data_IF_105915957358
#
_entry.id   IF_105915957358
#
_cell.length_a   1.000
_cell.length_b   1.000
_cell.length_c   1.000
_cell.angle_alpha   90.00
_cell.angle_beta   90.00
_cell.angle_gamma   90.00
#
_symmetry.space_group_name_H-M   'P 1'
#
loop_
_entity.id
_entity.type
_entity.pdbx_description
1 polymer ?
#
# COMPACT_ATOMS: atom_id res chain seq x y z
N UNK A 1 34.90 3.05 -2.91
CA UNK A 1 33.59 3.74 -3.85
C UNK A 1 32.85 5.11 -3.21
N UNK A 2 33.17 6.28 -4.27
CA UNK A 2 32.06 7.29 -3.82
C UNK A 2 30.94 7.43 -4.27
N UNK A 3 29.76 7.10 -4.10
CA UNK A 3 28.60 7.15 -4.46
C UNK A 3 27.91 8.60 -4.34
N UNK A 4 27.81 8.84 -5.70
CA UNK A 4 26.88 10.21 -5.64
C UNK A 4 25.14 10.23 -5.01
N UNK A 5 25.39 11.48 -4.21
CA UNK A 5 24.32 11.07 -3.07
C UNK A 5 22.78 11.65 -4.26
N UNK A 6 23.14 11.81 -5.18
CA UNK A 6 21.79 12.29 -6.46
C UNK A 6 20.88 11.38 -6.85
N UNK A 7 21.37 10.19 -6.81
CA UNK A 7 20.88 9.21 -7.68
C UNK A 7 20.51 8.26 -6.72
N UNK A 8 19.43 7.22 -7.18
CA UNK A 8 18.54 5.90 -6.49
C UNK A 8 19.69 4.91 -6.99
N UNK A 9 20.36 4.12 -5.82
CA UNK A 9 21.12 3.08 -5.84
C UNK A 9 20.49 1.62 -6.16
N UNK A 10 19.99 1.56 -7.43
CA UNK A 10 19.39 -0.64 -7.26
C UNK A 10 20.68 -1.37 -7.71
N UNK A 11 20.62 -2.20 -6.76
CA UNK A 11 21.95 -3.54 -6.76
C UNK A 11 20.56 -4.87 -7.23
N UNK A 12 21.02 -5.85 -8.33
CA UNK A 12 20.84 -6.80 -8.62
C UNK A 12 21.19 -7.40 -8.72
N UNK A 13 20.85 -8.79 -8.64
CA UNK A 13 21.17 -10.29 -8.92
C UNK A 13 20.66 -11.03 -9.21
N UNK A 14 20.29 -12.23 -9.90
CA UNK A 14 19.55 -13.51 -10.13
C UNK A 14 20.45 -14.91 -9.65
N UNK A 15 19.99 -15.29 -9.11
CA UNK A 15 20.20 -16.56 -8.27
C UNK A 15 21.15 -16.37 -7.18
N UNK A 16 22.03 -17.22 -7.12
CA UNK A 16 23.34 -16.67 -6.38
C UNK A 16 23.74 -14.91 -6.70
N UNK A 17 24.12 -14.87 -7.62
CA UNK A 17 24.48 -13.50 -7.57
C UNK A 17 23.18 -12.67 -6.98
N UNK A 18 22.06 -12.84 -6.98
CA UNK A 18 21.10 -12.11 -6.24
C UNK A 18 21.67 -12.30 -4.55
N UNK A 19 22.45 -13.22 -3.97
CA UNK A 19 22.56 -13.57 -2.80
C UNK A 19 23.83 -12.55 -2.28
N UNK A 20 24.54 -12.52 -3.05
CA UNK A 20 25.81 -12.01 -3.40
C UNK A 20 25.08 -10.27 -3.12
N UNK A 21 24.46 -9.95 -4.23
CA UNK A 21 23.50 -8.69 -4.16
C UNK A 21 23.22 -8.45 -2.75
N UNK A 22 21.95 -8.93 -1.91
CA UNK A 22 21.48 -8.93 -0.58
C UNK A 22 22.66 -8.41 0.47
N UNK A 23 23.47 -9.36 0.37
CA UNK A 23 24.82 -9.42 1.12
C UNK A 23 25.38 -7.83 1.19
N UNK A 24 26.36 -7.41 -0.21
CA UNK A 24 26.28 -6.66 -0.77
C UNK A 24 25.59 -5.13 -0.04
N UNK A 25 24.36 -5.14 -0.52
CA UNK A 25 23.28 -3.98 -0.17
C UNK A 25 23.19 -4.08 1.82
N UNK A 26 23.35 -5.44 2.55
CA UNK A 26 23.37 -4.91 4.10
C UNK A 26 24.91 -4.46 4.59
N UNK A 27 25.81 -5.00 3.45
CA UNK A 27 27.14 -4.25 4.06
C UNK A 27 27.36 -2.91 3.94
N UNK A 28 26.35 -2.21 2.75
CA UNK A 28 26.80 -0.96 2.28
C UNK A 28 25.58 -0.54 3.65
N UNK A 29 24.49 -0.83 3.82
CA UNK A 29 24.06 -0.29 4.89
C UNK A 29 24.43 -0.48 6.47
N UNK A 30 25.11 -1.58 6.75
CA UNK A 30 25.90 -1.04 8.13
C UNK A 30 27.36 -0.08 7.79
N UNK A 31 28.30 0.14 6.60
CA UNK A 31 28.96 0.50 6.98
C UNK A 31 28.91 2.38 6.09
N UNK A 32 27.75 2.68 6.06
CA UNK A 32 27.07 3.79 5.52
C UNK A 32 26.20 4.45 6.81
N UNK A 33 26.09 5.22 7.63
CA UNK A 33 25.19 6.01 8.34
C UNK A 33 24.62 7.13 6.89
N UNK A 34 23.14 5.87 6.01
CA UNK A 34 22.58 6.64 5.03
C UNK A 34 21.79 7.12 5.34
N UNK A 35 21.21 8.65 5.35
CA UNK A 35 20.43 9.16 5.88
C UNK A 35 19.14 8.49 5.15
N UNK A 36 18.02 8.61 6.43
CA UNK A 36 16.79 8.04 6.52
C UNK A 36 16.25 8.64 4.82
N UNK A 37 16.80 9.33 3.96
CA UNK A 37 16.03 9.90 2.90
C UNK A 37 16.40 9.21 1.30
N UNK A 38 17.46 8.47 1.61
CA UNK A 38 18.19 7.82 0.93
C UNK A 38 18.89 5.96 0.71
N UNK A 39 17.91 5.37 0.47
CA UNK A 39 18.14 4.11 0.77
C UNK A 39 18.36 3.17 -0.93
N UNK A 40 19.27 1.71 -0.68
CA UNK A 40 19.49 1.58 -1.61
C UNK A 40 18.39 0.55 -1.53
N UNK A 41 18.14 -0.05 -3.15
CA UNK A 41 16.63 -1.29 -3.12
C UNK A 41 17.62 -2.03 -3.74
N UNK A 42 17.87 -3.56 -3.23
CA UNK A 42 17.81 -4.37 -3.77
C UNK A 42 17.31 -5.74 -4.21
N UNK A 43 16.97 -5.33 -5.45
CA UNK A 43 16.30 -6.57 -6.20
C UNK A 43 16.94 -7.62 -6.74
N UNK A 44 16.53 -8.22 -6.07
CA UNK A 44 16.86 -10.40 -6.74
C UNK A 44 15.71 -11.02 -7.51
N UNK A 45 16.21 -11.91 -8.20
CA UNK A 45 15.78 -12.96 -9.26
C UNK A 45 15.91 -14.67 -8.87
N UNK A 46 15.00 -14.67 -8.22
CA UNK A 46 15.58 -16.37 -7.97
C UNK A 46 16.07 -17.17 -6.93
N UNK A 47 16.47 -15.85 -6.03
CA UNK A 47 17.79 -15.91 -5.30
C UNK A 47 17.59 -16.98 -4.13
N UNK A 48 18.29 -17.85 -3.71
CA UNK A 48 18.23 -18.37 -2.50
C UNK A 48 18.11 -17.77 -1.41
N UNK A 49 17.67 -17.57 -0.06
CA UNK A 49 17.22 -17.55 1.01
C UNK A 49 18.45 -17.38 1.67
N UNK A 50 19.30 -16.34 2.45
CA UNK A 50 20.18 -16.16 3.08
C UNK A 50 20.20 -16.01 4.60
N UNK A 51 20.79 -16.35 5.46
CA UNK A 51 20.67 -15.69 6.92
C UNK A 51 20.01 -16.95 7.74
N UNK A 52 20.26 -16.98 8.92
CA UNK A 52 19.67 -17.86 9.71
C UNK A 52 18.70 -16.48 10.63
N UNK A 53 18.02 -16.90 11.72
CA UNK A 53 16.84 -16.57 12.36
C UNK A 53 17.66 -15.55 13.21
N UNK A 54 18.74 -15.12 13.56
CA UNK A 54 19.58 -14.21 14.17
C UNK A 54 19.48 -12.93 13.03
N UNK A 55 20.03 -13.60 12.04
CA UNK A 55 19.76 -12.32 10.70
C UNK A 55 18.40 -11.54 10.45
N UNK A 56 17.77 -12.57 10.65
CA UNK A 56 16.23 -12.55 10.31
C UNK A 56 15.79 -11.29 11.16
N UNK A 57 15.75 -11.81 12.53
CA UNK A 57 15.54 -10.81 13.84
C UNK A 57 15.99 -9.76 13.57
N UNK A 58 17.56 -9.43 13.52
CA UNK A 58 18.31 -8.31 13.25
C UNK A 58 17.73 -7.12 12.24
N UNK A 59 17.34 -7.47 11.38
CA UNK A 59 17.19 -7.29 10.17
C UNK A 59 15.27 -6.27 10.65
N UNK A 60 14.46 -7.13 11.18
CA UNK A 60 13.40 -7.04 11.60
C UNK A 60 13.39 -5.85 12.81
N UNK A 61 14.17 -5.75 13.47
CA UNK A 61 14.14 -4.74 14.29
C UNK A 61 14.67 -3.51 13.43
N UNK A 62 14.89 -3.11 12.16
CA UNK A 62 15.38 -1.97 11.46
C UNK A 62 14.72 -1.73 10.49
N UNK A 63 13.33 -1.56 10.22
CA UNK A 63 12.57 -1.46 9.73
C UNK A 63 12.70 -1.14 7.93
N UNK A 64 13.72 0.18 8.34
CA UNK A 64 14.53 1.19 7.29
C UNK A 64 15.18 0.16 6.51
N UNK A 65 15.99 -0.86 6.91
CA UNK A 65 16.73 -2.02 6.48
C UNK A 65 15.82 -2.82 5.79
N UNK A 66 14.97 -3.87 6.15
CA UNK A 66 14.26 -4.55 5.90
C UNK A 66 13.43 -4.02 4.59
N UNK A 67 12.70 -2.72 4.51
CA UNK A 67 12.09 -1.95 2.92
C UNK A 67 13.60 -2.00 1.84
N UNK A 68 14.46 -2.34 2.02
CA UNK A 68 15.37 -2.34 0.85
C UNK A 68 15.24 -3.82 0.22
N UNK A 69 14.87 -4.42 0.02
CA UNK A 69 14.38 -5.88 0.01
C UNK A 69 13.92 -6.02 -0.69
N UNK A 70 13.79 -6.70 -1.94
CA UNK A 70 12.72 -6.98 -3.37
C UNK A 70 12.78 -8.17 -3.83
N UNK A 71 12.85 -9.77 -3.12
CA UNK A 71 12.77 -10.91 -4.01
C UNK A 71 12.08 -11.05 -5.13
N UNK A 72 11.86 -11.19 -5.78
CA UNK A 72 11.28 -12.12 -7.18
C UNK A 72 11.42 -13.47 -7.12
N UNK A 73 10.69 -13.98 -6.91
CA UNK A 73 10.55 -15.83 -7.14
C UNK A 73 9.37 -16.21 -8.25
N UNK A 74 9.51 -16.97 -8.69
CA UNK A 74 8.70 -18.22 -10.06
C UNK A 74 8.64 -19.01 -8.76
N UNK A 75 6.88 -19.48 -8.85
CA UNK A 75 6.27 -20.60 -9.00
C UNK A 75 7.12 -22.09 -9.53
N UNK A 76 7.98 -21.83 -10.75
CA UNK A 76 8.47 -22.54 -11.67
C UNK A 76 10.05 -22.70 -11.20
N UNK A 77 10.89 -21.96 -10.28
CA UNK A 77 11.96 -21.48 -9.75
C UNK A 77 12.38 -22.96 -8.78
N UNK A 78 12.91 -23.88 -8.83
CA UNK A 78 13.09 -24.43 -7.34
C UNK A 78 14.49 -23.86 -6.92
N UNK A 79 15.48 -22.52 -7.24
CA UNK A 79 16.63 -22.17 -6.80
C UNK A 79 16.50 -21.24 -5.29
N UNK A 80 15.08 -20.46 -5.15
CA UNK A 80 14.74 -20.04 -3.63
C UNK A 80 14.49 -21.08 -3.00
N UNK A 81 14.71 -22.39 -2.89
CA UNK A 81 14.03 -23.60 -2.31
C UNK A 81 14.57 -24.77 -2.19
N UNK A 82 16.01 -24.87 -2.42
CA UNK A 82 17.48 -25.85 -2.51
C UNK A 82 17.83 -25.56 -0.60
N UNK A 83 18.06 -24.44 -0.13
CA UNK A 83 18.16 -24.13 0.81
C UNK A 83 17.22 -23.52 2.60
N UNK A 84 15.87 -24.12 2.12
CA UNK A 84 14.81 -23.84 3.25
C UNK A 84 15.08 -24.32 4.75
N UNK A 85 16.46 -25.38 4.78
CA UNK A 85 16.59 -25.80 6.10
C UNK A 85 17.90 -25.05 6.72
N UNK A 86 17.84 -24.26 7.65
CA UNK A 86 18.30 -23.34 8.75
C UNK A 86 17.98 -22.01 8.38
N UNK A 87 17.65 -21.58 6.90
CA UNK A 87 17.75 -19.81 6.45
C UNK A 87 16.30 -19.77 6.42
N UNK A 88 16.29 -18.13 6.98
CA UNK A 88 15.05 -17.43 7.05
C UNK A 88 14.75 -16.25 6.44
N UNK A 89 13.72 -16.06 5.83
CA UNK A 89 13.64 -14.87 4.62
C UNK A 89 13.14 -13.31 5.47
N UNK A 90 13.74 -12.26 4.82
CA UNK A 90 13.37 -11.26 5.81
C UNK A 90 13.46 -10.14 3.76
N UNK A 91 12.95 -9.15 4.51
CA UNK A 91 12.55 -8.14 3.34
C UNK A 91 10.96 -8.70 2.48
N UNK A 92 11.07 -7.91 1.59
CA UNK A 92 9.81 -8.35 0.46
C UNK A 92 9.87 -9.42 -0.56
N UNK A 93 8.78 -10.33 -0.51
CA UNK A 93 9.11 -11.28 -1.66
C UNK A 93 7.66 -11.22 -2.28
N UNK A 94 8.02 -10.78 -3.77
CA UNK A 94 7.07 -10.74 -4.77
C UNK A 94 7.36 -12.38 -5.46
N UNK A 95 5.83 -13.14 -5.64
CA UNK A 95 5.79 -14.40 -6.19
C UNK A 95 5.16 -14.27 -6.94
N UNK A 96 5.43 -15.46 -8.01
CA UNK A 96 4.61 -14.65 -9.53
C UNK A 96 4.76 -16.23 -9.76
N UNK A 97 3.21 -16.65 -10.28
CA UNK A 97 2.22 -17.46 -10.47
C UNK A 97 1.90 -16.92 -11.75
N UNK A 98 1.83 -18.26 -12.88
CA UNK A 98 1.07 -18.17 -13.80
C UNK A 98 -0.08 -17.00 -14.66
N UNK A 99 -1.12 -17.21 -13.27
CA UNK A 99 -2.27 -16.47 -13.33
C UNK A 99 -2.39 -14.59 -12.31
N UNK A 100 -0.77 -14.35 -12.36
CA UNK A 100 -0.89 -13.61 -11.82
C UNK A 100 0.59 -13.17 -10.49
N UNK A 101 0.93 -12.11 -9.81
CA UNK A 101 1.92 -12.02 -8.39
C UNK A 101 1.52 -11.62 -7.02
N UNK A 102 1.94 -11.76 -6.06
CA UNK A 102 1.39 -11.37 -5.04
C UNK A 102 2.74 -11.05 -3.95
N UNK A 103 2.52 -9.95 -3.26
CA UNK A 103 3.74 -9.46 -2.30
C UNK A 103 3.51 -9.83 -1.12
N UNK A 104 4.63 -10.36 0.07
CA UNK A 104 4.44 -11.40 1.27
C UNK A 104 5.98 -10.61 1.93
N UNK A 105 5.61 -10.57 3.31
CA UNK A 105 6.68 -9.87 4.26
C UNK A 105 6.95 -10.55 5.33
N UNK A 106 5.23 -11.69 5.45
CA UNK A 106 5.69 -12.00 6.44
C UNK A 106 6.52 -13.35 6.39
N UNK A 107 7.48 -13.58 7.49
CA UNK A 107 8.67 -14.51 7.01
C UNK A 107 7.65 -16.15 7.12
N UNK A 108 6.57 -16.47 8.19
CA UNK A 108 6.09 -17.29 8.41
C UNK A 108 5.53 -17.94 7.01
N UNK A 109 4.46 -16.82 6.75
CA UNK A 109 4.10 -16.76 5.09
C UNK A 109 4.71 -16.88 4.27
N UNK A 110 5.74 -16.29 4.12
CA UNK A 110 7.11 -16.75 3.05
C UNK A 110 7.53 -18.14 2.41
N UNK A 111 7.57 -18.72 4.07
CA UNK A 111 8.14 -19.97 3.97
C UNK A 111 7.13 -20.75 3.20
N UNK A 112 6.14 -21.07 3.88
CA UNK A 112 5.08 -21.57 3.70
C UNK A 112 5.01 -21.89 2.18
N UNK A 113 5.25 -20.50 1.88
CA UNK A 113 4.31 -20.51 -0.05
C UNK A 113 5.71 -21.26 -0.76
N UNK A 114 6.75 -20.67 -0.45
CA UNK A 114 7.92 -21.50 -0.91
C UNK A 114 7.92 -22.84 -0.61
N UNK A 115 7.80 -23.47 0.74
CA UNK A 115 8.28 -24.68 1.21
C UNK A 115 6.86 -25.51 -0.11
N UNK A 116 5.26 -25.38 -0.28
CA UNK A 116 4.29 -25.70 -0.88
C UNK A 116 4.28 -25.37 -2.57
N UNK A 117 5.05 -24.66 -3.04
CA UNK A 117 5.82 -24.99 -4.36
C UNK A 117 6.72 -25.77 -4.49
N UNK A 118 7.63 -26.43 -3.45
CA UNK A 118 8.56 -27.30 -3.64
C UNK A 118 8.01 -28.64 -4.09
N UNK A 119 6.72 -29.04 -2.96
CA UNK A 119 5.64 -30.10 -3.08
C UNK A 119 5.12 -30.54 -4.22
N UNK A 120 4.87 -29.19 -5.26
CA UNK A 120 3.94 -29.71 -6.27
C UNK A 120 4.66 -29.35 -7.29
N UNK A 121 6.35 -29.20 -7.54
CA UNK A 121 6.88 -29.33 -8.63
C UNK A 121 7.30 -30.93 -9.39
N UNK A 122 7.30 -31.39 -10.36
CA UNK A 122 7.59 -31.97 -11.59
C UNK A 122 9.02 -32.31 -11.39
N UNK A 123 9.65 -33.22 -10.86
CA UNK A 123 11.04 -33.27 -10.63
C UNK A 123 12.19 -33.60 -11.87
N UNK A 124 11.61 -32.52 -13.10
CA UNK A 124 12.08 -32.77 -14.20
C UNK A 124 11.69 -31.26 -14.76
N UNK A 125 12.03 -30.16 -14.36
CA UNK A 125 12.12 -28.92 -14.96
C UNK A 125 13.26 -28.07 -15.55
N UNK A 126 13.00 -28.15 -16.63
CA UNK A 126 14.77 -27.35 -17.93
C UNK A 126 15.03 -26.38 -16.68
N UNK A 127 16.16 -26.29 -16.45
CA UNK A 127 16.80 -24.61 -15.72
C UNK A 127 16.70 -23.59 -16.80
N UNK A 128 16.45 -23.56 -18.04
CA UNK A 128 16.42 -22.69 -19.32
C UNK A 128 15.18 -22.03 -18.91
N UNK A 129 13.90 -22.82 -18.52
CA UNK A 129 12.68 -22.00 -18.82
C UNK A 129 12.41 -21.58 -17.84
N UNK A 130 13.28 -21.79 -16.64
CA UNK A 130 12.90 -20.91 -15.32
C UNK A 130 13.79 -19.45 -15.51
N UNK A 131 14.82 -19.71 -16.74
CA UNK A 131 14.98 -17.96 -17.00
C UNK A 131 14.15 -17.04 -17.44
N UNK A 132 13.85 -17.80 -18.71
CA UNK A 132 12.46 -17.42 -19.33
C UNK A 132 12.04 -16.81 -19.03
N UNK A 133 11.33 -18.00 -17.57
CA UNK A 133 9.91 -17.19 -16.68
C UNK A 133 10.34 -15.87 -16.00
N UNK A 134 11.35 -15.13 -15.42
CA UNK A 134 11.30 -13.96 -14.82
C UNK A 134 11.62 -12.96 -15.81
N UNK A 135 12.16 -13.11 -17.41
CA UNK A 135 11.97 -12.37 -18.35
C UNK A 135 10.57 -11.71 -19.10
N UNK A 136 9.76 -12.92 -19.08
CA UNK A 136 8.64 -12.59 -19.37
C UNK A 136 7.84 -12.52 -18.41
N UNK A 137 8.11 -12.25 -17.32
CA UNK A 137 7.49 -11.78 -15.82
C UNK A 137 7.24 -10.55 -16.07
N UNK A 138 8.69 -9.90 -16.09
CA UNK A 138 8.96 -8.73 -16.06
C UNK A 138 8.10 -7.63 -17.39
N UNK A 139 8.24 -8.63 -18.20
CA UNK A 139 7.34 -8.01 -19.65
C UNK A 139 5.71 -8.03 -19.41
N UNK A 140 5.79 -8.91 -18.63
CA UNK A 140 4.43 -9.51 -18.53
C UNK A 140 3.39 -8.08 -17.37
N UNK A 141 4.17 -7.63 -16.90
CA UNK A 141 4.49 -6.75 -15.58
C UNK A 141 4.13 -5.19 -16.25
N UNK A 142 5.21 -5.18 -17.01
CA UNK A 142 5.56 -3.63 -17.99
C UNK A 142 4.08 -3.72 -18.91
N UNK A 143 3.44 -4.99 -19.43
CA UNK A 143 2.57 -4.71 -20.69
C UNK A 143 1.24 -4.59 -19.47
N UNK A 144 1.11 -4.81 -18.26
CA UNK A 144 0.03 -4.54 -17.20
C UNK A 144 -0.02 -3.31 -17.25
N UNK A 145 1.00 -2.62 -17.25
CA UNK A 145 1.24 -1.13 -16.86
C UNK A 145 1.16 -0.26 -18.27
N UNK A 146 1.25 -0.75 -19.33
CA UNK A 146 0.74 -0.18 -20.70
C UNK A 146 -0.52 -0.13 -21.27
N UNK A 147 -1.41 -1.15 -21.19
CA UNK A 147 -2.87 -1.68 -21.14
C UNK A 147 -3.78 -0.75 -19.88
N UNK A 148 -3.28 0.04 -19.70
CA UNK A 148 -4.30 1.04 -18.56
C UNK A 148 -5.61 1.85 -20.21
N UNK A 149 -5.35 1.67 -21.30
CA UNK A 149 -6.17 1.94 -22.08
C UNK A 149 -7.05 0.97 -22.56
N UNK A 150 -8.37 1.10 -22.49
CA UNK A 150 -9.29 0.55 -23.18
C UNK A 150 -9.72 -0.81 -23.63
N UNK A 151 -10.73 -1.70 -24.01
CA UNK A 151 -11.04 -2.99 -24.62
C UNK A 151 -10.32 -4.75 -24.17
N UNK A 152 -11.11 -5.09 -23.09
CA UNK A 152 -11.40 -6.66 -24.18
C UNK A 152 -12.24 -6.76 -22.39
N UNK A 153 -13.70 -7.54 -23.59
CA UNK A 153 -14.41 -8.45 -22.23
C UNK A 153 -13.98 -9.48 -21.16
N UNK A 154 -14.91 -8.77 -20.31
CA UNK A 154 -15.25 -9.72 -18.77
C UNK A 154 -15.04 -11.61 -19.00
N UNK A 155 -14.34 -12.17 -18.44
CA UNK A 155 -14.35 -13.36 -18.05
C UNK A 155 -13.37 -13.77 -16.82
N UNK A 156 -13.67 -14.17 -15.91
CA UNK A 156 -12.54 -14.88 -14.47
C UNK A 156 -11.74 -13.44 -13.90
N UNK A 157 -12.11 -13.32 -12.59
CA UNK A 157 -11.69 -12.54 -11.99
C UNK A 157 -11.00 -11.52 -12.13
N UNK A 158 -11.23 -10.35 -11.44
CA UNK A 158 -10.45 -8.93 -11.73
C UNK A 158 -9.72 -8.77 -10.89
N UNK A 159 -8.52 -9.48 -11.22
CA UNK A 159 -7.14 -9.01 -10.23
C UNK A 159 -6.21 -8.17 -10.77
N UNK A 160 -7.33 -6.84 -11.06
CA UNK A 160 -6.82 -5.31 -11.03
C UNK A 160 -6.74 -4.38 -10.46
N UNK A 161 -7.26 -5.06 -9.29
CA UNK A 161 -7.87 -4.46 -7.93
C UNK A 161 -6.86 -4.85 -6.68
N UNK A 162 -5.87 -5.68 -6.99
CA UNK A 162 -4.86 -6.08 -6.10
C UNK A 162 -3.90 -5.09 -5.43
N UNK A 163 -4.04 -5.06 -3.87
CA UNK A 163 -3.02 -4.48 -3.24
C UNK A 163 -1.27 -4.51 -3.07
N UNK A 164 -1.20 -5.43 -4.60
CA UNK A 164 0.09 -5.11 -4.93
C UNK A 164 0.22 -3.53 -5.81
N UNK A 165 -0.64 -3.24 -6.66
CA UNK A 165 -0.26 -1.86 -7.47
C UNK A 165 0.23 -0.63 -6.58
N UNK A 166 -0.74 -0.85 -5.11
CA UNK A 166 -0.98 0.00 -4.12
C UNK A 166 0.44 0.19 -3.60
N UNK A 167 1.09 -1.12 -3.02
CA UNK A 167 2.40 -1.19 -1.86
C UNK A 167 3.16 -0.85 -3.15
N UNK A 168 3.90 -1.35 -4.54
CA UNK A 168 4.54 -1.50 -5.25
C UNK A 168 4.52 0.56 -5.50
N UNK A 169 3.64 1.09 -5.70
CA UNK A 169 3.37 2.55 -6.01
C UNK A 169 3.66 3.38 -4.66
N UNK A 170 3.08 2.70 -3.32
CA UNK A 170 3.42 3.35 -2.03
C UNK A 170 5.09 3.27 -1.94
N UNK A 171 5.53 2.13 -2.09
CA UNK A 171 7.18 1.79 -1.99
C UNK A 171 8.04 2.60 -3.02
N UNK A 172 7.50 3.38 -4.07
CA UNK A 172 8.32 3.72 -4.79
C UNK A 172 8.31 5.18 -5.07
N UNK A 173 7.14 5.37 -3.83
CA UNK A 173 6.93 7.06 -3.57
C UNK A 173 6.93 6.93 -2.52
N UNK A 174 7.76 6.21 -1.86
CA UNK A 174 8.30 6.50 -0.34
C UNK A 174 10.12 6.60 -1.06
N UNK A 175 10.16 6.00 -2.17
CA UNK A 175 11.36 6.64 -2.82
C UNK A 175 11.98 7.48 -3.84
N UNK A 176 10.70 8.27 -3.44
CA UNK A 176 10.76 9.53 -4.68
C UNK A 176 10.48 9.05 -5.92
N UNK A 177 9.93 7.60 -6.80
CA UNK A 177 10.03 7.73 -7.91
C UNK A 177 8.61 7.96 -8.82
N UNK A 178 7.65 8.08 -8.12
CA UNK A 178 6.09 8.00 -8.48
C UNK A 178 5.20 8.74 -7.44
N UNK A 179 4.93 9.92 -8.42
CA UNK A 179 3.56 10.81 -7.30
C UNK A 179 2.65 10.19 -7.42
N UNK A 180 2.09 9.73 -6.18
CA UNK A 180 0.93 9.18 -6.30
C UNK A 180 -0.34 10.08 -6.31
N UNK A 181 -1.11 9.35 -7.76
CA UNK A 181 -2.39 10.46 -7.95
C UNK A 181 -3.13 9.10 -8.74
N UNK A 182 -4.39 9.23 -7.99
CA UNK A 182 -5.42 8.76 -8.11
C UNK A 182 -5.39 7.23 -8.39
N UNK A 183 -5.76 6.29 -7.42
CA UNK A 183 -6.29 4.81 -7.74
C UNK A 183 -7.56 4.86 -7.01
N UNK A 184 -8.05 3.47 -7.26
CA UNK A 184 -9.35 2.85 -6.96
C UNK A 184 -9.08 2.12 -5.20
N UNK A 185 -9.73 3.31 -4.50
CA UNK A 185 -10.19 2.88 -2.85
C UNK A 185 -11.23 2.17 -2.42
N UNK A 186 -11.68 1.17 -3.06
CA UNK A 186 -12.68 0.25 -2.66
C UNK A 186 -12.25 -0.57 -1.87
N UNK A 187 -11.03 -0.91 -2.28
CA UNK A 187 -10.03 -2.15 -1.03
C UNK A 187 -9.41 -1.22 -0.13
N UNK A 188 -8.98 0.16 -0.01
CA UNK A 188 -8.03 0.52 0.69
C UNK A 188 -8.53 0.72 2.14
N UNK A 189 -7.42 0.50 3.17
CA UNK A 189 -8.12 0.79 4.56
C UNK A 189 -7.64 2.48 4.61
N UNK A 190 -8.50 3.12 5.57
CA UNK A 190 -7.85 4.37 5.70
C UNK A 190 -6.53 4.55 6.57
N UNK A 191 -6.14 5.16 6.05
CA UNK A 191 -4.96 5.74 6.32
C UNK A 191 -4.72 6.25 7.86
N UNK A 192 -5.51 6.54 8.17
CA UNK A 192 -5.70 7.14 9.66
C UNK A 192 -6.35 6.18 10.55
N UNK A 193 -5.31 5.46 11.42
CA UNK A 193 -6.00 4.08 12.42
C UNK A 193 -6.85 4.75 13.33
N UNK A 194 -6.89 6.45 13.61
CA UNK A 194 -8.00 6.86 14.26
C UNK A 194 -9.13 7.76 13.95
N UNK A 195 -9.29 7.23 12.34
CA UNK A 195 -10.33 8.34 11.74
C UNK A 195 -11.63 7.93 12.22
N UNK A 196 -12.15 6.69 12.82
CA UNK A 196 -13.27 6.05 13.82
C UNK A 196 -13.39 6.90 15.06
N UNK A 197 -12.13 7.53 15.86
CA UNK A 197 -11.89 7.80 16.89
C UNK A 197 -12.92 9.49 16.68
N UNK A 198 -12.35 10.01 15.61
CA UNK A 198 -12.46 11.34 15.18
C UNK A 198 -14.11 11.59 14.89
N UNK A 199 -14.37 10.15 14.19
CA UNK A 199 -15.83 10.74 13.49
C UNK A 199 -16.72 10.46 15.47
N UNK A 200 -16.41 9.54 16.68
CA UNK A 200 -17.04 9.27 17.55
C UNK A 200 -17.08 10.70 18.27
N UNK A 201 -16.22 11.37 18.04
CA UNK A 201 -16.19 12.78 18.79
C UNK A 201 -16.43 14.12 18.37
N UNK A 202 -17.01 13.88 16.68
CA UNK A 202 -17.73 14.30 16.13
C UNK A 202 -19.58 14.47 16.58
N UNK A 203 -19.18 12.78 16.43
CA UNK A 203 -21.01 12.39 17.05
C UNK A 203 -21.18 13.18 18.53
N UNK A 204 -20.25 13.28 19.56
CA UNK A 204 -20.47 13.68 20.99
C UNK A 204 -20.83 15.23 20.80
N UNK A 205 -20.08 15.83 19.88
CA UNK A 205 -20.30 17.11 20.15
C UNK A 205 -21.60 17.77 19.07
N UNK A 206 -22.17 16.62 18.05
CA UNK A 206 -23.07 17.04 17.74
C UNK A 206 -24.59 16.54 18.76
N UNK A 207 -23.89 15.47 19.91
CA UNK A 207 -24.73 15.30 20.83
C UNK A 207 -25.47 16.69 21.59
N UNK A 208 -24.10 17.45 22.26
CA UNK A 208 -24.18 18.32 22.82
C UNK A 208 -24.71 19.62 22.70
N UNK A 209 -24.43 20.04 21.01
CA UNK A 209 -25.72 20.73 20.52
C UNK A 209 -26.66 20.58 20.26
N UNK A 210 -27.19 19.57 20.59
CA UNK A 210 -28.58 18.93 20.70
C UNK A 210 -29.26 19.23 21.73
N UNK A 211 -28.55 19.10 22.97
CA UNK A 211 -28.79 18.87 24.07
C UNK A 211 -29.22 20.35 24.56
N UNK A 212 -30.70 20.08 25.12
CA UNK A 212 -30.94 21.58 25.94
C UNK A 212 -30.12 22.15 27.21
N UNK A 213 -29.19 21.90 27.39
CA UNK A 213 -28.57 21.70 29.10
C UNK A 213 -27.31 22.34 28.74
N UNK A 214 -26.60 22.52 27.66
CA UNK A 214 -25.19 23.31 27.42
C UNK A 214 -25.19 24.57 27.57
N UNK A 215 -24.24 25.54 28.09
CA UNK A 215 -23.82 27.18 28.05
C UNK A 215 -23.53 27.49 26.47
N UNK A 216 -23.65 28.89 26.11
CA UNK A 216 -23.30 29.36 24.88
C UNK A 216 -22.01 28.80 24.85
N UNK A 217 -20.88 29.04 25.32
CA UNK A 217 -19.56 28.78 25.33
C UNK A 217 -19.11 27.62 24.90
N UNK A 218 -19.69 26.21 25.58
CA UNK A 218 -19.47 25.24 25.51
C UNK A 218 -20.44 24.63 24.03
N UNK A 219 -21.02 25.00 23.48
CA UNK A 219 -21.90 25.30 21.99
C UNK A 219 -20.78 25.51 20.65
N UNK A 220 -20.34 27.03 21.04
CA UNK A 220 -19.28 27.67 20.30
C UNK A 220 -18.12 26.50 19.84
N UNK A 221 -17.76 25.88 21.09
CA UNK A 221 -16.56 25.24 21.13
C UNK A 221 -17.29 23.93 20.33
N UNK A 222 -18.00 23.21 20.48
CA UNK A 222 -18.26 21.69 19.62
C UNK A 222 -18.67 22.66 18.26
N UNK A 223 -19.60 23.49 17.82
CA UNK A 223 -19.60 23.94 16.42
C UNK A 223 -18.14 24.03 15.64
N UNK A 224 -16.93 24.52 16.43
CA UNK A 224 -15.55 24.96 16.48
C UNK A 224 -15.28 23.73 16.05
N UNK A 225 -15.08 22.64 16.87
CA UNK A 225 -14.36 21.01 16.42
C UNK A 225 -15.19 20.36 14.89
N UNK A 226 -16.34 20.62 15.33
CA UNK A 226 -17.08 20.24 14.06
C UNK A 226 -16.71 20.84 12.75
N UNK A 227 -16.65 21.70 12.56
CA UNK A 227 -15.76 22.37 11.12
C UNK A 227 -14.14 22.28 11.01
N UNK A 228 -13.39 21.87 12.35
CA UNK A 228 -12.47 21.67 12.25
C UNK A 228 -12.58 19.84 11.55
N UNK A 229 -13.43 19.04 12.32
CA UNK A 229 -13.12 17.64 11.98
C UNK A 229 -13.62 17.59 10.36
N UNK A 230 -14.73 18.39 9.50
CA UNK A 230 -14.95 18.24 8.71
C UNK A 230 -14.40 18.97 7.51
N UNK A 231 -13.41 20.16 7.84
CA UNK A 231 -12.32 20.17 7.00
C UNK A 231 -10.98 18.84 7.22
N UNK A 232 -11.17 18.27 8.01
CA UNK A 232 -9.99 17.01 8.29
C UNK A 232 -10.90 16.08 7.77
N UNK A 233 -11.88 15.77 7.48
CA UNK A 233 -12.34 14.94 6.04
C UNK A 233 -12.39 15.10 4.99
N UNK A 234 -12.66 16.46 4.65
CA UNK A 234 -12.60 17.28 3.15
C UNK A 234 -11.04 16.37 2.48
N UNK A 235 -9.90 16.89 3.26
CA UNK A 235 -8.16 17.01 2.83
C UNK A 235 -7.97 15.96 2.81
N UNK A 236 -8.66 14.99 3.40
CA UNK A 236 -8.40 13.28 3.82
C UNK A 236 -8.97 12.59 2.68
N UNK A 237 -10.01 13.03 2.30
CA UNK A 237 -10.61 12.40 0.92
C UNK A 237 -9.66 13.12 -0.55
N UNK A 238 -9.43 14.53 -0.19
CA UNK A 238 -8.42 14.91 -1.33
C UNK A 238 -6.92 13.84 -1.98
N UNK A 239 -6.86 13.67 -0.87
CA UNK A 239 -5.72 12.45 -0.52
C UNK A 239 -5.83 11.30 -0.56
N UNK A 240 -6.94 10.85 -1.25
CA UNK A 240 -7.26 9.80 -1.35
C UNK A 240 -7.12 8.36 0.04
N UNK A 241 -6.84 9.20 1.05
CA UNK A 241 -6.38 8.59 2.79
C UNK A 241 -7.54 7.91 3.28
N UNK A 242 -8.57 8.07 2.85
CA UNK A 242 -9.78 7.59 3.68
C UNK A 242 -10.82 6.34 2.93
N UNK A 243 -10.64 5.47 3.24
CA UNK A 243 -11.95 4.10 2.43
C UNK A 243 -12.87 4.60 1.83
N UNK A 244 -13.71 4.57 0.81
CA UNK A 244 -15.00 4.21 0.11
C UNK A 244 -16.26 4.09 1.41
N UNK A 245 -15.96 3.10 2.24
CA UNK A 245 -16.64 2.29 2.93
C UNK A 245 -17.18 3.53 4.32
N UNK A 246 -16.99 4.82 3.91
CA UNK A 246 -17.16 6.06 5.08
C UNK A 246 -18.88 6.30 4.52
N UNK A 247 -18.93 5.67 3.26
CA UNK A 247 -20.24 5.93 2.10
C UNK A 247 -21.25 5.47 2.23
N UNK A 248 -20.96 3.99 2.96
CA UNK A 248 -22.00 2.70 3.05
C UNK A 248 -23.36 3.58 4.10
N UNK A 249 -24.70 3.19 3.24
CA UNK A 249 -25.47 3.85 4.55
C UNK A 249 -25.92 4.20 5.47
N UNK A 250 -25.03 2.86 5.83
CA UNK A 250 -25.30 2.42 7.56
C UNK A 250 -24.33 2.83 8.43
N UNK A 251 -23.13 3.14 7.74
CA UNK A 251 -22.06 3.70 8.74
C UNK A 251 -21.99 4.92 9.63
N UNK A 252 -21.33 4.53 10.88
CA UNK A 252 -21.50 6.09 11.76
C UNK A 252 -21.63 7.32 11.28
N UNK A 253 -20.18 7.46 9.93
CA UNK A 253 -19.91 8.39 9.49
C UNK A 253 -21.38 8.87 9.03
N UNK A 254 -21.94 8.26 7.81
CA UNK A 254 -23.69 8.74 7.12
C UNK A 254 -24.40 9.16 8.24
N UNK A 255 -24.10 8.23 9.06
CA UNK A 255 -25.60 8.60 10.34
C UNK A 255 -25.32 9.73 11.27
N UNK A 256 -24.30 10.01 11.20
CA UNK A 256 -23.51 11.43 12.07
C UNK A 256 -23.50 12.72 11.06
N UNK A 257 -23.74 12.20 9.94
CA UNK A 257 -23.60 13.40 9.15
C UNK A 257 -24.89 13.96 8.91
N UNK A 258 -25.62 13.51 9.18
CA UNK A 258 -27.24 13.58 8.62
C UNK A 258 -27.82 14.57 9.99
N UNK A 259 -27.46 13.93 11.07
CA UNK A 259 -27.21 14.90 12.63
C UNK A 259 -26.87 16.08 12.34
N UNK A 260 -25.65 15.92 11.90
CA UNK A 260 -24.66 17.32 11.49
C UNK A 260 -25.38 18.44 10.93
N UNK A 261 -26.01 17.77 9.55
CA UNK A 261 -26.72 18.87 8.66
C UNK A 261 -27.86 19.20 9.38
N UNK A 262 -28.65 18.81 10.45
CA UNK A 262 -29.23 19.11 10.57
C UNK A 262 -29.37 20.38 12.11
N UNK A 263 -28.09 19.80 12.46
CA UNK A 263 -27.80 20.80 13.41
C UNK A 263 -27.18 22.32 13.02
N UNK A 264 -26.21 22.04 11.99
CA UNK A 264 -25.75 23.17 11.53
C UNK A 264 -26.83 24.13 10.55
N UNK A 265 -28.26 23.76 9.91
CA UNK A 265 -28.78 23.82 9.39
C UNK A 265 -28.56 24.79 8.07
N UNK A 266 -30.02 24.80 7.10
CA UNK A 266 -29.47 25.17 5.42
C UNK A 266 -28.67 26.28 5.03
N UNK A 267 -28.51 27.33 6.09
CA UNK A 267 -27.29 28.40 5.32
C UNK A 267 -25.59 28.01 5.51
N UNK A 268 -25.24 26.69 6.03
CA UNK A 268 -24.24 26.02 6.04
C UNK A 268 -23.89 25.80 4.61
N UNK A 269 -23.10 25.83 3.80
CA UNK A 269 -23.33 25.23 2.64
C UNK A 269 -21.33 25.40 2.80
N UNK A 270 -20.56 23.89 2.80
CA UNK A 270 -19.44 23.69 2.79
C UNK A 270 -18.61 23.05 1.33
N UNK A 271 -17.69 22.84 1.12
CA UNK A 271 -17.16 21.74 0.09
C UNK A 271 -17.58 20.44 0.76
N UNK A 272 -17.63 19.67 1.31
CA UNK A 272 -17.82 18.62 1.98
C UNK A 272 -19.11 18.00 1.82
N UNK A 273 -20.30 19.37 2.24
CA UNK A 273 -21.71 19.12 2.13
C UNK A 273 -21.76 19.24 0.87
N UNK A 274 -21.00 19.95 -0.51
CA UNK A 274 -21.80 19.81 -1.47
C UNK A 274 -21.89 18.65 -2.24
N UNK A 275 -20.19 18.11 -1.96
CA UNK A 275 -19.91 16.83 -2.19
C UNK A 275 -20.73 15.38 -1.90
N UNK A 276 -21.42 15.41 -0.72
CA UNK A 276 -22.08 14.80 0.11
C UNK A 276 -23.71 14.68 0.11
N UNK A 277 -23.76 15.63 -1.13
CA UNK A 277 -25.75 15.81 -1.63
C UNK A 277 -25.64 14.79 -3.11
N UNK A 278 -24.46 14.75 -3.98
CA UNK A 278 -24.43 13.90 -5.22
C UNK A 278 -24.09 12.27 -4.85
N UNK A 279 -24.95 11.79 -4.65
CA UNK A 279 -24.47 10.23 -4.62
C UNK A 279 -23.64 9.33 -5.48
N UNK A 280 -23.67 10.09 -6.58
CA UNK A 280 -22.78 9.76 -7.68
C UNK A 280 -21.07 10.10 -7.48
N UNK A 281 -21.16 11.20 -6.81
CA UNK A 281 -19.49 11.26 -6.11
C UNK A 281 -19.05 9.85 -5.30
N UNK A 282 -20.11 9.14 -4.26
CA UNK A 282 -19.46 7.92 -3.74
C UNK A 282 -18.95 7.04 -4.76
N UNK A 283 -19.48 6.56 -5.35
CA UNK A 283 -18.73 6.05 -6.98
C UNK A 283 -18.17 5.98 -7.41
N UNK A 284 -17.29 7.41 -8.03
CA UNK A 284 -16.66 7.98 -8.37
C UNK A 284 -15.36 8.26 -7.34
N UNK A 285 -15.80 8.81 -6.33
CA UNK A 285 -14.79 8.89 -5.29
C UNK A 285 -14.17 7.40 -4.71
N UNK A 286 -14.60 6.20 -4.66
CA UNK A 286 -14.67 5.04 -4.68
C UNK A 286 -13.28 4.32 -5.69
N UNK A 287 -13.44 5.17 -7.13
CA UNK A 287 -13.18 4.95 -8.67
C UNK A 287 -12.06 5.26 -8.71
N UNK A 288 -11.70 6.49 -7.81
CA UNK A 288 -10.50 7.45 -7.81
C UNK A 288 -10.50 8.29 -8.93
N UNK A 289 -11.79 8.25 -9.17
CA UNK A 289 -12.11 9.47 -10.52
C UNK A 289 -12.86 10.83 -10.35
N UNK A 290 -12.86 10.73 -8.80
CA UNK A 290 -14.07 12.21 -8.16
C UNK A 290 -12.89 13.41 -8.25
N UNK A 291 -13.60 14.40 -9.36
CA UNK A 291 -12.70 15.25 -8.87
C UNK A 291 -13.48 16.64 -7.64
N UNK A 292 -11.94 16.93 -7.08
CA UNK A 292 -12.09 17.68 -6.18
C UNK A 292 -11.98 19.85 -6.90
N UNK A 293 -13.09 20.52 -6.55
CA UNK A 293 -13.10 21.44 -6.83
C UNK A 293 -11.54 22.15 -6.33
N UNK A 294 -10.64 22.60 -7.02
CA UNK A 294 -9.72 23.67 -6.53
C UNK A 294 -10.31 24.52 -6.12
N UNK A 295 -10.04 24.53 -4.50
CA UNK A 295 -10.56 25.72 -4.36
C UNK A 295 -10.80 27.03 -4.16
N UNK A 296 -12.24 27.30 -4.16
CA UNK A 296 -12.75 28.75 -4.07
C UNK A 296 -12.17 29.09 -2.66
N UNK A 297 -11.33 30.40 -2.80
CA UNK A 297 -10.93 30.70 -1.39
C UNK A 297 -11.67 31.64 -0.50
#
# INVERSE_FOLDING_TARGET
>A
MQIDNSKPLIITGNSLGGSIATLFTLSLLEKFKISTTKHPLCITFGSPLIGDEGLQEAISNYPAWNSCFLHVVSDHDPVPRVLINGYKPFGTFLICLELGSSCFEDPQTILELLMAAYLGSPGNLDPNKVFESYGTFVEHLNRKKLCKDTTYHESLIDWTTLPLQARIITKLAAIGLVRSQKQNVVSSLTEDSCFWAHVEEALISCKLLSSGESSDEEKDSAKKKLIEFEKYVFDSMKNYAISSEIFLPRSSFMKGWGEYREIMRTSYSSSLSNLLKNDNNYETYANGSLEFPLNFV
#
